data_IF_079353205235
#
_entry.id   IF_079353205235
#
_cell.length_a   1.000
_cell.length_b   1.000
_cell.length_c   1.000
_cell.angle_alpha   90.00
_cell.angle_beta   90.00
_cell.angle_gamma   90.00
#
_symmetry.space_group_name_H-M   'P 1'
#
loop_
_entity.id
_entity.type
_entity.pdbx_description
1 polymer ?
#
# COMPACT_ATOMS: atom_id res chain seq x y z
N UNK A 1 -9.37 -19.49 -7.08
CA UNK A 1 -9.02 -19.06 -8.35
C UNK A 1 -8.42 -17.71 -8.20
N UNK A 2 -7.20 -17.60 -8.80
CA UNK A 2 -6.05 -16.21 -8.40
C UNK A 2 -6.46 -15.17 -9.78
N UNK A 3 -6.99 -14.07 -8.71
CA UNK A 3 -7.90 -13.37 -10.24
C UNK A 3 -7.06 -12.14 -11.02
N UNK A 4 -5.91 -12.47 -10.54
CA UNK A 4 -4.85 -11.85 -11.90
C UNK A 4 -4.50 -13.08 -13.14
N UNK A 5 -4.80 -14.77 -12.76
CA UNK A 5 -4.63 -15.37 -13.18
C UNK A 5 -5.75 -15.61 -14.39
N UNK A 6 -7.15 -15.24 -14.38
CA UNK A 6 -7.92 -15.16 -15.05
C UNK A 6 -7.74 -13.65 -15.44
N UNK A 7 -7.53 -12.55 -14.96
CA UNK A 7 -7.59 -10.90 -15.76
C UNK A 7 -6.47 -11.50 -17.02
N UNK A 8 -5.17 -12.15 -16.83
CA UNK A 8 -4.15 -11.93 -17.29
C UNK A 8 -4.54 -12.97 -19.07
N UNK A 9 -5.53 -14.33 -18.16
CA UNK A 9 -5.83 -15.02 -19.24
C UNK A 9 -7.17 -14.14 -20.62
N UNK A 10 -7.86 -13.31 -19.81
CA UNK A 10 -9.09 -12.59 -20.30
C UNK A 10 -8.24 -11.12 -21.11
N UNK A 11 -7.04 -10.80 -20.87
CA UNK A 11 -6.68 -9.64 -21.50
C UNK A 11 -7.18 -8.56 -20.98
N UNK A 12 -7.60 -8.68 -19.51
CA UNK A 12 -8.32 -7.49 -18.93
C UNK A 12 -7.74 -5.81 -19.90
N UNK A 13 -8.76 -4.97 -19.93
CA UNK A 13 -8.45 -4.01 -19.89
C UNK A 13 -9.46 -2.86 -19.06
N UNK A 14 -9.51 -1.78 -18.33
CA UNK A 14 -10.11 -0.91 -18.08
C UNK A 14 -10.30 0.22 -18.82
N UNK A 15 -10.99 0.63 -19.15
CA UNK A 15 -11.76 2.47 -19.96
C UNK A 15 -11.23 3.02 -18.83
N UNK A 16 -10.64 4.21 -19.31
CA UNK A 16 -10.50 5.56 -18.48
C UNK A 16 -10.40 6.71 -19.47
N UNK A 17 -10.49 7.65 -18.37
CA UNK A 17 -10.88 8.84 -19.24
C UNK A 17 -9.57 9.40 -20.50
N UNK A 18 -8.18 8.46 -20.33
CA UNK A 18 -6.58 8.65 -21.26
C UNK A 18 -7.07 7.36 -21.94
N UNK A 19 -7.53 6.66 -21.92
CA UNK A 19 -7.58 5.13 -23.34
C UNK A 19 -7.39 4.14 -21.64
N UNK A 20 -7.49 2.92 -22.71
CA UNK A 20 -7.64 1.76 -21.68
C UNK A 20 -6.62 1.42 -21.43
N UNK A 21 -6.37 0.87 -19.97
CA UNK A 21 -5.17 0.51 -19.47
C UNK A 21 -5.04 -0.93 -19.06
N UNK A 22 -3.86 -1.64 -18.59
CA UNK A 22 -4.18 -3.12 -18.87
C UNK A 22 -4.39 -3.45 -16.95
N UNK A 23 -4.37 -4.76 -16.51
CA UNK A 23 -4.02 -5.06 -15.54
C UNK A 23 -2.71 -4.71 -14.88
N UNK A 24 -1.60 -4.96 -15.54
CA UNK A 24 -0.46 -4.15 -14.95
C UNK A 24 -0.45 -3.07 -14.66
N UNK A 25 -1.18 -2.15 -15.37
CA UNK A 25 -0.97 -0.25 -15.16
C UNK A 25 -1.52 -0.02 -14.28
N UNK A 26 -2.61 -1.10 -13.26
CA UNK A 26 -3.03 -0.69 -11.87
C UNK A 26 -2.11 -0.51 -11.15
N UNK A 27 -0.67 -1.26 -11.09
CA UNK A 27 0.13 -0.67 -10.07
C UNK A 27 1.13 0.41 -10.32
N UNK A 28 0.51 1.11 -11.45
CA UNK A 28 1.15 2.22 -11.51
C UNK A 28 0.18 3.37 -11.36
N UNK A 29 -0.96 3.11 -11.12
CA UNK A 29 -2.17 4.33 -10.64
C UNK A 29 -1.58 4.61 -9.02
N UNK A 30 -2.05 5.74 -9.25
CA UNK A 30 -2.09 6.65 -7.84
C UNK A 30 -3.65 6.07 -7.00
N UNK A 31 -2.92 5.87 -5.59
CA UNK A 31 -4.51 5.52 -4.48
C UNK A 31 -5.90 6.56 -4.77
N UNK A 32 -5.15 7.79 -4.45
CA UNK A 32 -6.05 8.82 -4.62
C UNK A 32 -5.85 10.01 -5.36
N UNK A 33 -6.28 10.57 -6.13
CA UNK A 33 -6.35 11.79 -6.72
C UNK A 33 -5.01 12.31 -7.32
N UNK A 34 -5.19 11.99 -8.65
CA UNK A 34 -4.51 12.33 -9.98
C UNK A 34 -5.28 12.64 -10.80
N UNK A 35 -5.83 14.18 -11.38
CA UNK A 35 -6.11 14.47 -12.53
C UNK A 35 -7.19 13.76 -13.00
N UNK A 36 -8.23 12.78 -12.53
CA UNK A 36 -9.12 12.31 -13.14
C UNK A 36 -8.66 10.67 -12.94
N UNK A 37 -7.80 10.48 -13.13
CA UNK A 37 -7.07 8.92 -13.07
C UNK A 37 -6.58 8.44 -12.14
N UNK A 38 -7.49 7.52 -11.09
CA UNK A 38 -7.03 7.30 -10.14
C UNK A 38 -7.38 5.75 -9.56
N UNK A 39 -7.28 4.63 -8.53
CA UNK A 39 -7.34 3.71 -8.69
C UNK A 39 -8.73 4.08 -7.68
N UNK A 40 -9.15 4.54 -7.19
CA UNK A 40 -10.37 5.15 -5.94
C UNK A 40 -11.73 5.77 -7.48
N UNK A 41 -10.97 6.44 -8.49
CA UNK A 41 -11.81 6.76 -9.76
C UNK A 41 -12.44 5.50 -10.21
N UNK A 42 -11.53 4.99 -10.63
CA UNK A 42 -11.75 3.38 -10.99
C UNK A 42 -13.14 2.60 -10.52
N UNK A 43 -12.69 2.28 -9.13
CA UNK A 43 -13.52 1.72 -8.46
C UNK A 43 -14.33 2.37 -8.18
N UNK A 44 -14.84 3.05 -8.30
CA UNK A 44 -16.39 4.54 -8.54
C UNK A 44 -17.02 3.64 -9.61
N UNK A 45 -15.99 3.86 -10.18
CA UNK A 45 -16.64 3.49 -11.79
C UNK A 45 -17.40 2.65 -11.77
N UNK A 46 -16.34 1.30 -11.60
CA UNK A 46 -16.79 0.49 -11.78
C UNK A 46 -18.03 -0.41 -10.56
N UNK A 47 -17.64 0.19 -9.49
CA UNK A 47 -19.04 0.00 -8.69
C UNK A 47 -20.13 0.30 -9.12
N UNK A 48 -20.35 1.78 -9.81
CA UNK A 48 -21.78 2.23 -10.89
C UNK A 48 -22.05 1.27 -11.65
N UNK A 49 -21.46 0.89 -12.81
CA UNK A 49 -21.95 -0.06 -13.67
C UNK A 49 -22.03 -1.15 -12.80
N UNK A 50 -21.63 -1.98 -12.04
CA UNK A 50 -22.46 -3.11 -11.20
C UNK A 50 -23.34 -2.85 -10.64
N UNK A 51 -23.86 -1.40 -10.48
CA UNK A 51 -25.17 -1.73 -9.54
C UNK A 51 -26.47 -1.20 -10.27
N UNK A 52 -26.20 -0.10 -12.25
CA UNK A 52 -26.56 -0.43 -12.98
C UNK A 52 -26.77 -1.84 -13.50
N UNK A 53 -26.10 -2.28 -13.51
CA UNK A 53 -26.21 -3.74 -14.42
C UNK A 53 -27.24 -4.97 -13.19
N UNK A 54 -27.41 -4.83 -11.91
CA UNK A 54 -28.03 -5.04 -10.63
C UNK A 54 -29.42 -4.87 -10.61
N UNK A 55 -29.68 -3.66 -11.06
CA UNK A 55 -30.84 -3.08 -11.32
C UNK A 55 -31.81 -3.30 -12.73
N UNK A 56 -31.34 -3.71 -13.59
CA UNK A 56 -32.58 -3.58 -15.08
C UNK A 56 -32.75 -5.33 -15.31
N UNK A 57 -32.63 -6.24 -14.77
CA UNK A 57 -33.22 -7.58 -14.58
C UNK A 57 -33.57 -8.59 -13.85
N UNK A 58 -34.32 -8.79 -13.43
CA UNK A 58 -34.90 -9.75 -12.37
C UNK A 58 -35.01 -11.42 -13.15
N UNK A 59 -34.86 -11.34 -14.99
CA UNK A 59 -35.67 -12.21 -15.37
C UNK A 59 -34.42 -12.50 -16.46
N UNK A 60 -33.07 -12.14 -16.76
CA UNK A 60 -32.09 -12.50 -17.37
C UNK A 60 -31.23 -13.01 -16.57
N UNK A 61 -30.30 -14.30 -16.89
CA UNK A 61 -29.27 -14.49 -16.38
C UNK A 61 -28.07 -13.76 -16.33
N UNK A 62 -27.56 -13.59 -15.37
CA UNK A 62 -25.75 -12.87 -15.43
C UNK A 62 -25.27 -13.54 -16.37
N UNK A 63 -24.86 -12.03 -17.57
CA UNK A 63 -24.17 -12.21 -18.61
C UNK A 63 -22.87 -12.58 -18.19
N UNK A 64 -22.02 -13.05 -19.30
CA UNK A 64 -20.62 -12.95 -18.96
C UNK A 64 -19.54 -11.67 -19.04
N UNK A 65 -20.51 -10.81 -19.70
CA UNK A 65 -20.13 -9.50 -19.17
C UNK A 65 -20.14 -8.92 -17.55
N UNK A 66 -21.29 -9.10 -17.31
CA UNK A 66 -21.38 -9.04 -15.55
C UNK A 66 -20.43 -9.32 -14.90
N UNK A 67 -20.32 -10.83 -15.22
CA UNK A 67 -18.91 -11.52 -14.49
C UNK A 67 -17.35 -10.84 -14.71
N UNK A 68 -17.05 -10.87 -16.08
CA UNK A 68 -16.12 -9.87 -16.53
C UNK A 68 -16.05 -8.72 -15.70
N UNK A 69 -16.59 -7.24 -15.28
CA UNK A 69 -17.00 -6.60 -14.50
C UNK A 69 -17.12 -6.67 -12.78
N UNK A 70 -17.62 -7.89 -12.34
CA UNK A 70 -17.04 -8.35 -10.93
C UNK A 70 -15.70 -8.69 -11.09
N UNK A 71 -15.31 -9.48 -11.88
CA UNK A 71 -13.61 -9.66 -12.03
C UNK A 71 -12.62 -8.27 -12.03
N UNK A 72 -13.06 -7.29 -12.98
CA UNK A 72 -12.05 -6.11 -12.93
C UNK A 72 -12.65 -5.71 -11.64
N UNK A 73 -13.77 -5.46 -10.80
CA UNK A 73 -13.73 -5.03 -9.54
C UNK A 73 -13.26 -5.28 -8.33
N UNK A 74 -12.98 -6.58 -8.24
CA UNK A 74 -12.20 -7.46 -7.10
C UNK A 74 -10.62 -6.79 -7.58
N UNK A 75 -10.57 -7.18 -9.06
CA UNK A 75 -8.72 -6.96 -9.24
C UNK A 75 -8.39 -5.33 -8.50
N UNK A 76 -9.32 -4.34 -8.85
CA UNK A 76 -8.91 -2.96 -8.45
C UNK A 76 -9.38 -3.01 -6.81
N UNK A 77 -9.88 -3.50 -5.89
CA UNK A 77 -10.02 -3.58 -5.14
C UNK A 77 -8.87 -4.24 -4.21
N UNK A 78 -8.22 -5.20 -4.87
CA UNK A 78 -6.96 -5.99 -4.26
C UNK A 78 -6.07 -5.29 -4.42
N UNK A 79 -5.70 -4.35 -5.75
CA UNK A 79 -4.28 -3.54 -6.05
C UNK A 79 -4.77 -2.36 -4.75
N UNK A 80 -5.83 -1.89 -4.50
CA UNK A 80 -5.98 -0.76 -3.76
C UNK A 80 -5.28 -1.26 -2.12
N UNK A 81 -5.96 -2.65 -1.84
CA UNK A 81 -5.85 -2.64 -0.41
C UNK A 81 -4.10 -3.19 -0.67
N UNK A 82 -3.38 -3.51 -1.62
CA UNK A 82 -2.25 -3.94 -0.99
C UNK A 82 -1.02 -2.82 -1.54
N UNK A 83 -1.49 -1.28 -1.81
CA UNK A 83 -0.80 -0.47 -2.07
C UNK A 83 -1.19 0.50 -0.57
N UNK A 84 -2.21 0.16 -0.33
CA UNK A 84 -2.58 0.81 1.08
C UNK A 84 -1.41 -0.44 2.43
N UNK A 85 -1.57 -1.35 2.23
CA UNK A 85 -0.61 -2.07 3.23
C UNK A 85 0.38 -1.38 3.20
N UNK A 86 1.11 -1.29 1.54
CA UNK A 86 2.85 -0.90 1.36
C UNK A 86 2.99 0.46 1.45
N UNK A 87 2.12 0.76 1.93
CA UNK A 87 2.31 2.36 2.63
C UNK A 87 2.34 2.35 3.35
N UNK A 88 1.73 1.81 4.06
CA UNK A 88 1.32 1.72 5.45
C UNK A 88 2.93 0.74 6.62
N UNK A 89 2.85 -0.33 5.68
CA UNK A 89 4.58 -0.45 6.14
C UNK A 89 5.93 0.04 6.40
N UNK A 90 5.60 1.00 4.91
CA UNK A 90 6.57 1.75 4.54
C UNK A 90 6.98 3.22 5.83
N UNK A 91 5.94 3.72 5.67
CA UNK A 91 5.65 4.74 6.93
C UNK A 91 5.99 3.89 8.33
N UNK A 92 5.23 2.71 8.66
CA UNK A 92 5.89 2.42 10.25
C UNK A 92 7.27 2.21 10.38
N UNK A 93 8.12 1.84 8.93
CA UNK A 93 9.48 1.21 9.19
C UNK A 93 9.80 3.29 9.57
N UNK A 94 9.52 3.98 8.26
CA UNK A 94 10.61 5.15 8.60
C UNK A 94 10.15 5.71 10.82
N UNK A 95 8.90 5.18 10.76
CA UNK A 95 8.60 5.83 12.15
C UNK A 95 9.70 4.93 13.19
N UNK A 96 9.28 3.69 12.67
CA UNK A 96 10.93 2.66 13.41
C UNK A 96 12.00 3.21 13.89
N UNK A 97 12.15 3.68 12.43
CA UNK A 97 13.95 3.95 12.40
C UNK A 97 14.11 4.99 12.54
N UNK A 98 13.29 6.34 12.97
CA UNK A 98 13.34 7.69 13.42
C UNK A 98 13.34 7.43 15.27
N UNK A 99 12.10 6.42 15.43
CA UNK A 99 12.29 6.26 17.48
C UNK A 99 13.64 5.39 17.34
N UNK A 100 14.20 4.33 16.55
CA UNK A 100 15.42 3.85 16.79
C UNK A 100 16.47 5.09 17.06
N UNK A 101 16.06 5.93 16.09
CA UNK A 101 17.65 6.63 15.59
C UNK A 101 17.86 7.42 17.03
N UNK A 102 16.57 8.23 17.25
CA UNK A 102 16.66 9.02 19.05
C UNK A 102 16.63 7.76 19.86
N UNK A 103 16.46 6.88 20.19
CA UNK A 103 16.71 5.70 21.41
C UNK A 103 18.29 6.08 21.63
N UNK A 104 18.93 5.25 20.10
CA UNK A 104 20.59 5.36 20.45
C UNK A 104 21.11 6.60 20.64
N UNK A 105 20.49 7.52 20.48
CA UNK A 105 20.98 9.23 20.98
C UNK A 105 20.79 9.14 22.24
N UNK A 106 19.67 9.12 22.85
CA UNK A 106 19.75 9.06 24.23
C UNK A 106 20.61 8.15 24.90
N UNK A 107 20.54 6.70 24.67
CA UNK A 107 21.75 5.55 25.00
C UNK A 107 22.96 6.45 25.35
N UNK A 108 23.76 6.88 24.04
CA UNK A 108 25.25 7.55 24.16
C UNK A 108 24.80 8.30 25.12
N UNK A 109 24.08 9.77 25.48
CA UNK A 109 24.18 10.39 25.86
C UNK A 109 23.97 10.19 27.54
N UNK A 110 23.11 9.10 27.74
CA UNK A 110 23.15 8.73 29.18
C UNK A 110 24.70 7.64 29.39
N UNK A 111 25.11 7.44 28.72
CA UNK A 111 26.61 6.78 29.08
C UNK A 111 27.31 7.53 28.96
N UNK A 112 27.43 8.72 28.47
CA UNK A 112 28.38 9.95 28.47
C UNK A 112 28.33 10.50 29.44
N UNK A 113 26.67 10.69 29.98
CA UNK A 113 26.84 11.42 31.32
C UNK A 113 26.98 10.76 32.77
N UNK A 114 27.08 9.26 32.61
CA UNK A 114 27.30 8.49 33.61
C UNK A 114 28.69 8.28 33.60
N UNK A 115 29.98 8.72 32.43
CA UNK A 115 31.45 8.32 32.57
C UNK A 115 31.55 9.57 33.01
N UNK A 116 30.92 10.91 32.77
CA UNK A 116 30.93 11.91 33.05
C UNK A 116 31.15 12.46 34.82
N UNK A 117 30.27 11.59 35.60
CA UNK A 117 29.71 11.77 36.85
C UNK A 117 30.98 10.25 37.73
N UNK A 118 32.05 9.95 36.92
CA UNK A 118 32.76 8.66 37.29
C UNK A 118 33.97 9.96 37.85
N UNK A 119 34.74 9.35 39.07
CA UNK A 119 35.85 10.24 39.18
C UNK A 119 36.91 9.73 38.32
N UNK A 120 37.91 10.58 38.67
CA UNK A 120 39.15 10.91 37.82
C UNK A 120 40.31 9.53 37.62
N UNK A 121 40.24 8.85 38.92
CA UNK A 121 40.65 7.33 39.37
C UNK A 121 39.70 6.24 38.69
N UNK A 122 38.64 6.12 39.10
CA UNK A 122 37.83 5.23 38.21
C UNK A 122 37.68 5.36 37.07
N UNK A 123 37.69 6.48 36.25
CA UNK A 123 38.52 6.71 34.85
C UNK A 123 39.46 5.98 34.35
N UNK A 124 40.12 6.17 34.84
CA UNK A 124 42.04 5.25 34.66
C UNK A 124 41.64 4.11 34.71
N UNK A 125 41.70 3.53 35.93
CA UNK A 125 41.23 2.07 35.79
C UNK A 125 40.46 1.74 34.81
N UNK A 126 39.48 1.87 34.43
CA UNK A 126 38.89 1.60 32.88
C UNK A 126 39.06 1.85 31.70
N UNK A 127 40.58 2.47 31.76
CA UNK A 127 41.33 2.74 30.47
C UNK A 127 41.88 1.69 30.36
N UNK A 128 42.75 1.56 31.70
CA UNK A 128 44.07 0.61 31.98
C UNK A 128 43.34 -1.01 31.67
N UNK A 129 41.99 -1.12 31.89
CA UNK A 129 41.49 -2.56 32.06
C UNK A 129 40.77 -2.96 30.60
N UNK A 130 41.15 -1.80 29.51
CA UNK A 130 40.94 -2.01 28.02
C UNK A 130 41.89 -2.85 27.26
#
# INVERSE_FOLDING_TARGET
MEIFEQASRLKLRFETKRGCISTEDLWDLPLSNDHGLSLDNLAKGLNRKLKEEGEESFVVPKSQESSILSLQFELVKHVIKVKIEERDAKEQALKKKAKKQKIREIIADKEDETLKNLSEDELRKMLDDL
#
